data_IF_220080742113
#
_entry.id   IF_220080742113
#
_cell.length_a   1.000
_cell.length_b   1.000
_cell.length_c   1.000
_cell.angle_alpha   90.00
_cell.angle_beta   90.00
_cell.angle_gamma   90.00
#
_symmetry.space_group_name_H-M   'P 1'
#
loop_
_entity.id
_entity.type
_entity.pdbx_description
1 polymer ?
#
# COMPACT_ATOMS: atom_id res chain seq x y z
N UNK A 1 -0.40 -11.78 -49.83
CA UNK A 1 0.35 -10.27 -49.41
C UNK A 1 -0.66 -9.85 -48.51
N UNK A 2 -2.02 -9.99 -48.50
CA UNK A 2 -2.90 -9.16 -47.47
C UNK A 2 -3.04 -10.00 -46.11
N UNK A 3 -3.12 -11.29 -45.92
CA UNK A 3 -2.96 -12.20 -45.25
C UNK A 3 -1.87 -11.85 -44.15
N UNK A 4 -0.78 -11.98 -44.80
CA UNK A 4 0.65 -11.80 -43.71
C UNK A 4 0.66 -10.15 -43.40
N UNK A 5 0.13 -9.44 -43.97
CA UNK A 5 -0.31 -7.81 -43.48
C UNK A 5 -1.20 -7.59 -42.73
N UNK A 6 -2.52 -8.58 -42.35
CA UNK A 6 -3.44 -8.72 -41.29
C UNK A 6 -3.20 -9.50 -39.83
N UNK A 7 -2.18 -10.38 -40.40
CA UNK A 7 -1.32 -11.31 -39.07
C UNK A 7 -0.56 -10.10 -38.42
N UNK A 8 0.27 -9.42 -39.24
CA UNK A 8 1.37 -8.15 -38.42
C UNK A 8 1.08 -7.58 -38.04
N UNK A 9 -0.77 -6.94 -37.99
CA UNK A 9 -1.47 -5.55 -37.38
C UNK A 9 -1.74 -6.39 -36.57
N UNK A 10 -2.57 -7.18 -36.42
CA UNK A 10 -2.97 -8.25 -35.33
C UNK A 10 -1.95 -8.45 -34.54
N UNK A 11 -0.71 -8.86 -34.61
CA UNK A 11 0.28 -8.66 -33.76
C UNK A 11 1.30 -7.58 -33.01
N UNK A 12 1.09 -6.51 -34.10
CA UNK A 12 1.06 -4.70 -33.82
C UNK A 12 0.47 -4.54 -32.86
N UNK A 13 -0.81 -4.99 -32.84
CA UNK A 13 -1.84 -4.41 -32.06
C UNK A 13 -1.83 -5.02 -30.83
N UNK A 14 -1.58 -6.43 -30.75
CA UNK A 14 -1.81 -7.34 -29.21
C UNK A 14 -0.33 -6.41 -28.71
N UNK A 15 0.81 -6.40 -29.43
CA UNK A 15 2.04 -6.19 -28.98
C UNK A 15 1.73 -4.61 -28.10
N UNK A 16 1.52 -3.81 -28.73
CA UNK A 16 1.63 -2.79 -28.33
C UNK A 16 0.51 -2.09 -27.20
N UNK A 17 -0.75 -3.22 -27.24
CA UNK A 17 -1.55 -2.66 -25.89
C UNK A 17 -1.27 -3.60 -24.96
N UNK A 18 -0.42 -4.38 -24.74
CA UNK A 18 -0.08 -5.60 -23.46
C UNK A 18 1.06 -4.96 -23.11
N UNK A 19 2.31 -3.84 -24.09
CA UNK A 19 3.96 -3.59 -23.45
C UNK A 19 3.30 -2.60 -22.22
N UNK A 20 2.63 -1.42 -22.77
CA UNK A 20 2.66 -0.77 -21.60
C UNK A 20 2.56 -1.34 -19.87
N UNK A 21 1.27 -2.04 -19.96
CA UNK A 21 1.25 -2.84 -18.64
C UNK A 21 2.46 -3.99 -17.92
N UNK A 22 2.39 -4.78 -18.83
CA UNK A 22 3.82 -6.29 -18.99
C UNK A 22 5.02 -5.42 -18.59
N UNK A 23 5.08 -4.10 -18.93
CA UNK A 23 6.44 -3.00 -18.44
C UNK A 23 6.58 -3.04 -17.33
N UNK A 24 5.20 -2.25 -16.49
CA UNK A 24 5.20 -1.54 -15.05
C UNK A 24 5.21 -2.57 -14.50
N UNK A 25 4.00 -3.69 -14.68
CA UNK A 25 4.56 -5.37 -13.59
C UNK A 25 5.26 -5.98 -13.43
N UNK A 26 6.15 -6.25 -14.36
CA UNK A 26 7.79 -6.44 -14.51
C UNK A 26 8.66 -5.35 -13.52
N UNK A 27 8.73 -4.16 -13.65
CA UNK A 27 9.24 -3.23 -12.94
C UNK A 27 8.59 -3.52 -11.21
N UNK A 28 7.43 -3.54 -11.34
CA UNK A 28 7.11 -3.75 -9.98
C UNK A 28 7.55 -4.86 -8.91
N UNK A 29 8.03 -6.15 -10.11
CA UNK A 29 9.19 -7.46 -9.26
C UNK A 29 10.44 -7.27 -9.23
N UNK A 30 10.61 -6.11 -9.90
CA UNK A 30 12.09 -6.04 -9.93
C UNK A 30 12.34 -4.88 -8.91
N UNK A 31 11.60 -3.83 -8.57
CA UNK A 31 11.72 -3.26 -7.51
C UNK A 31 10.92 -3.66 -5.94
N UNK A 32 10.24 -4.92 -6.32
CA UNK A 32 9.81 -5.40 -5.02
C UNK A 32 10.99 -6.32 -4.51
N UNK A 33 11.45 -7.13 -5.41
CA UNK A 33 12.92 -7.75 -4.84
C UNK A 33 13.81 -6.62 -4.65
N UNK A 34 14.25 -5.71 -4.97
CA UNK A 34 15.15 -4.51 -4.68
C UNK A 34 14.57 -4.06 -2.89
N UNK A 35 13.82 -3.82 -2.97
CA UNK A 35 13.28 -3.53 -1.43
C UNK A 35 13.59 -4.46 -0.56
N UNK A 36 12.96 -5.68 -0.83
CA UNK A 36 13.10 -6.84 0.06
C UNK A 36 14.45 -6.90 0.72
N UNK A 37 15.58 -6.98 -0.60
CA UNK A 37 16.91 -6.88 -0.53
C UNK A 37 17.31 -6.05 0.48
N UNK A 38 17.04 -5.22 0.29
CA UNK A 38 17.54 -3.37 0.96
C UNK A 38 16.88 -3.30 2.21
N UNK A 39 15.54 -3.55 2.34
CA UNK A 39 14.74 -3.80 3.73
C UNK A 39 14.21 -4.80 4.57
N UNK A 40 13.97 -5.22 5.83
CA UNK A 40 12.67 -5.99 6.13
C UNK A 40 12.14 -4.95 6.83
N UNK A 41 11.01 -4.92 6.88
CA UNK A 41 9.52 -3.99 7.59
C UNK A 41 8.71 -5.29 8.11
N UNK A 42 8.94 -4.90 9.70
CA UNK A 42 7.91 -6.00 10.28
C UNK A 42 6.87 -4.94 11.53
N UNK A 43 5.37 -5.20 10.83
CA UNK A 43 4.46 -4.60 11.71
C UNK A 43 4.25 -5.27 13.24
N UNK A 44 4.03 -4.29 14.12
CA UNK A 44 4.34 -4.52 15.03
C UNK A 44 2.91 -5.24 16.15
N UNK A 45 1.72 -4.68 15.11
CA UNK A 45 0.60 -5.01 16.38
C UNK A 45 0.32 -6.34 15.39
N UNK A 46 0.11 -7.64 16.65
CA UNK A 46 -0.12 -8.79 16.13
C UNK A 46 -1.53 -9.02 16.74
N UNK A 47 -1.71 -9.81 15.66
CA UNK A 47 -3.66 -10.07 15.93
C UNK A 47 -4.20 -10.31 17.23
N UNK A 48 -3.65 -11.67 17.77
CA UNK A 48 -3.36 -12.43 18.57
C UNK A 48 -2.11 -12.99 19.25
N UNK A 49 -1.49 -12.90 20.39
CA UNK A 49 -2.24 -11.87 21.51
C UNK A 49 -1.96 -9.79 21.41
N UNK A 50 -3.04 -9.32 21.34
CA UNK A 50 -3.01 -8.13 21.29
C UNK A 50 -1.73 -6.96 21.46
N UNK A 51 -1.20 -6.70 20.64
CA UNK A 51 -0.06 -5.59 21.11
C UNK A 51 -0.30 -4.37 21.84
N UNK A 52 0.23 -4.20 23.30
CA UNK A 52 -0.29 -3.27 23.76
C UNK A 52 -0.02 -1.93 22.84
N UNK A 53 -0.49 -1.22 23.57
CA UNK A 53 -0.45 0.72 22.29
C UNK A 53 0.49 1.63 22.90
N UNK A 54 1.28 1.13 24.38
CA UNK A 54 2.77 1.82 24.54
C UNK A 54 3.92 0.47 24.33
N UNK A 55 4.50 1.36 23.08
CA UNK A 55 5.68 0.03 22.91
C UNK A 55 6.86 0.87 23.21
N UNK A 56 7.60 -0.13 23.30
CA UNK A 56 9.04 0.64 23.71
C UNK A 56 10.01 0.72 22.97
N UNK A 57 10.58 1.36 22.23
CA UNK A 57 11.71 1.37 21.34
C UNK A 57 13.14 1.66 22.01
N UNK A 58 13.80 0.98 22.11
CA UNK A 58 14.96 0.67 23.03
C UNK A 58 15.20 1.86 24.43
N UNK A 59 15.53 2.83 24.68
CA UNK A 59 15.29 3.75 25.72
C UNK A 59 14.28 4.32 25.84
N UNK A 60 13.29 4.82 24.26
CA UNK A 60 12.16 5.35 23.98
C UNK A 60 10.96 4.87 24.11
N UNK A 61 9.75 5.69 24.68
CA UNK A 61 8.26 5.19 25.12
C UNK A 61 7.26 5.77 24.30
N UNK A 62 7.23 4.91 23.08
CA UNK A 62 5.75 5.96 22.38
C UNK A 62 4.14 4.92 22.66
N UNK A 63 3.96 6.39 22.95
CA UNK A 63 1.83 5.71 23.49
C UNK A 63 0.91 6.83 22.45
N UNK A 64 -0.06 6.04 22.92
CA UNK A 64 -1.07 6.79 22.33
C UNK A 64 -2.34 6.66 23.36
N UNK A 65 -2.50 8.11 23.53
CA UNK A 65 -3.70 8.33 24.90
C UNK A 65 -5.09 8.39 23.72
N UNK A 66 -6.18 7.90 23.51
CA UNK A 66 -6.92 7.69 23.42
C UNK A 66 -8.36 8.66 24.07
N UNK A 67 -9.05 9.32 23.63
CA UNK A 67 -10.47 9.70 24.10
C UNK A 67 -11.44 10.09 23.21
N UNK A 68 -12.61 8.89 23.83
CA UNK A 68 -13.35 9.26 23.42
C UNK A 68 -14.18 10.12 23.05
N UNK A 69 -14.84 10.62 21.60
CA UNK A 69 -15.62 12.08 21.89
C UNK A 69 -17.08 11.73 22.07
N UNK A 70 -17.40 10.63 20.98
CA UNK A 70 -19.00 10.07 21.05
C UNK A 70 -19.16 8.47 21.62
N UNK A 71 -20.23 8.25 22.17
CA UNK A 71 -20.29 6.85 22.38
C UNK A 71 -21.26 6.05 21.71
N UNK A 72 -21.98 6.48 21.02
CA UNK A 72 -22.21 6.30 19.80
C UNK A 72 -21.39 5.49 18.36
N UNK A 73 -21.87 4.46 18.26
CA UNK A 73 -20.83 3.62 17.92
C UNK A 73 -21.43 3.10 16.48
N UNK A 74 -20.99 2.57 15.16
CA UNK A 74 -21.31 2.15 14.40
C UNK A 74 -20.95 0.46 13.83
N UNK A 75 -21.35 -0.10 12.91
CA UNK A 75 -20.71 -0.97 12.31
C UNK A 75 -20.41 -0.83 11.08
N UNK A 76 -18.46 -0.93 10.62
CA UNK A 76 -18.36 -0.88 9.69
C UNK A 76 -18.37 -2.06 8.51
N UNK A 77 -18.23 -2.07 7.06
CA UNK A 77 -17.94 -3.13 5.85
C UNK A 77 -17.82 -4.30 6.38
N UNK A 78 -16.41 -4.37 7.42
CA UNK A 78 -15.99 -5.76 7.67
C UNK A 78 -16.43 -6.07 9.22
N UNK A 79 -18.10 -5.63 9.69
CA UNK A 79 -18.50 -6.08 10.73
C UNK A 79 -17.63 -5.44 11.95
N UNK A 80 -16.86 -4.62 12.18
CA UNK A 80 -15.66 -4.28 13.37
C UNK A 80 -17.25 -2.91 14.00
N UNK A 81 -17.30 -3.35 15.10
CA UNK A 81 -17.84 -2.08 15.60
C UNK A 81 -16.65 -1.17 16.07
N UNK A 82 -17.10 0.35 15.42
CA UNK A 82 -16.49 1.77 15.47
C UNK A 82 -17.04 2.45 16.37
N UNK A 83 -16.13 3.02 17.09
CA UNK A 83 -16.22 4.27 17.92
C UNK A 83 -15.43 5.92 17.00
N UNK A 84 -15.71 6.94 17.99
CA UNK A 84 -14.94 7.78 17.44
C UNK A 84 -14.24 8.51 18.51
N UNK A 85 -12.83 9.19 18.23
CA UNK A 85 -11.78 8.95 19.14
C UNK A 85 -10.64 10.32 18.78
N UNK A 86 -10.43 11.10 20.08
CA UNK A 86 -9.34 11.65 19.96
C UNK A 86 -8.19 11.21 20.11
N UNK A 87 -7.14 10.63 19.25
CA UNK A 87 -5.70 10.20 18.97
C UNK A 87 -4.61 11.07 19.26
N UNK A 88 -3.73 11.28 20.81
CA UNK A 88 -2.70 11.90 21.52
C UNK A 88 -1.62 11.30 21.27
N UNK A 89 -0.75 11.06 19.70
CA UNK A 89 0.26 10.69 20.15
C UNK A 89 1.53 10.77 21.10
N UNK A 90 2.66 10.03 21.66
CA UNK A 90 3.53 10.61 22.42
C UNK A 90 4.65 9.95 22.61
N UNK A 91 5.83 10.63 22.65
CA UNK A 91 7.06 10.28 22.93
C UNK A 91 7.99 10.61 23.83
N UNK A 92 8.38 9.74 24.85
CA UNK A 92 8.63 10.19 26.20
C UNK A 92 7.74 10.90 26.98
N UNK A 93 6.86 10.97 26.90
CA UNK A 93 5.31 11.23 27.46
C UNK A 93 5.21 12.50 26.85
N UNK A 94 5.57 13.43 25.86
CA UNK A 94 5.82 14.62 24.98
C UNK A 94 5.25 14.26 23.69
N UNK A 95 3.55 15.46 24.18
CA UNK A 95 2.93 15.14 22.42
C UNK A 95 3.57 15.43 20.91
N UNK A 96 3.41 14.64 20.06
CA UNK A 96 4.18 14.66 19.06
C UNK A 96 3.16 14.95 17.81
N UNK A 97 1.99 14.27 17.83
CA UNK A 97 0.82 14.48 17.13
C UNK A 97 -0.57 14.07 17.73
N UNK A 98 -1.55 14.56 16.85
CA UNK A 98 -2.80 14.08 17.43
C UNK A 98 -3.58 13.87 16.01
N UNK A 99 -4.40 12.65 16.12
CA UNK A 99 -5.56 12.50 15.17
C UNK A 99 -7.30 13.47 15.88
N UNK A 100 -7.63 14.16 15.15
CA UNK A 100 -8.90 14.32 15.86
C UNK A 100 -10.23 13.49 15.30
N UNK A 101 -11.09 13.22 16.11
CA UNK A 101 -12.59 12.27 15.19
C UNK A 101 -11.84 11.32 14.77
N UNK A 102 -11.09 10.63 14.86
CA UNK A 102 -10.39 9.27 14.21
C UNK A 102 -11.48 7.50 14.77
N UNK A 103 -11.79 6.92 13.10
CA UNK A 103 -12.58 6.00 13.73
C UNK A 103 -11.53 4.65 14.60
N UNK A 104 -12.13 4.00 15.62
CA UNK A 104 -11.51 2.79 16.08
C UNK A 104 -12.34 1.74 16.40
N UNK A 105 -11.78 0.55 16.30
CA UNK A 105 -12.18 -0.14 16.80
C UNK A 105 -12.87 -0.94 18.09
N UNK A 106 -13.31 -1.05 19.11
CA UNK A 106 -13.96 -0.66 20.23
C UNK A 106 -13.78 -2.23 20.82
N UNK A 107 -14.18 -2.90 20.29
CA UNK A 107 -14.07 -4.55 20.47
C UNK A 107 -12.59 -5.08 20.20
N UNK A 108 -11.64 -4.20 19.89
CA UNK A 108 -9.81 -4.81 20.12
C UNK A 108 -9.50 -3.89 21.14
N UNK A 109 -8.58 -4.82 21.26
CA UNK A 109 -7.61 -4.31 22.36
C UNK A 109 -6.21 -4.15 21.66
N UNK A 110 -5.28 -2.70 22.47
CA UNK A 110 -3.92 -2.50 22.00
C UNK A 110 -4.31 -1.79 20.85
N UNK A 111 -3.33 -1.97 19.94
CA UNK A 111 -2.47 -1.57 18.50
C UNK A 111 -3.98 -1.59 17.18
N UNK A 112 -4.61 -2.65 17.62
CA UNK A 112 -5.29 -3.50 16.52
C UNK A 112 -6.88 -2.53 16.88
N UNK A 113 -7.06 -1.78 17.57
CA UNK A 113 -8.24 -0.75 17.67
C UNK A 113 -7.98 0.44 16.41
N UNK A 114 -6.41 0.83 16.49
CA UNK A 114 -6.21 1.81 15.55
C UNK A 114 -5.82 1.47 14.00
N UNK A 115 -6.27 0.01 13.62
CA UNK A 115 -6.19 -0.58 12.45
C UNK A 115 -6.48 0.47 11.31
N UNK A 116 -5.99 0.14 10.04
CA UNK A 116 -6.59 1.67 9.17
C UNK A 116 -5.92 2.40 9.41
N UNK A 117 -5.68 3.37 10.19
CA UNK A 117 -5.12 4.50 10.77
C UNK A 117 -3.73 4.64 11.41
N UNK A 118 -3.00 3.98 12.45
CA UNK A 118 -1.95 4.62 12.89
C UNK A 118 -1.48 2.90 12.50
N UNK A 119 0.22 2.64 12.50
CA UNK A 119 0.45 1.49 12.14
C UNK A 119 2.27 1.79 12.80
N UNK A 120 2.08 0.73 13.75
CA UNK A 120 3.75 1.01 14.36
C UNK A 120 4.81 -0.13 13.33
N UNK A 121 5.81 0.31 13.31
CA UNK A 121 6.46 -0.75 12.47
C UNK A 121 8.44 -0.36 12.87
N UNK A 122 8.53 -1.74 12.90
CA UNK A 122 10.18 -1.44 12.68
C UNK A 122 10.64 -1.95 11.10
N UNK A 123 11.58 -0.71 11.17
CA UNK A 123 12.44 -1.02 9.58
C UNK A 123 14.08 -1.42 10.11
N UNK A 124 14.32 -2.42 9.45
CA UNK A 124 15.68 -2.51 9.44
C UNK A 124 16.16 -2.56 8.35
N UNK A 125 17.22 -1.59 7.96
CA UNK A 125 18.13 -1.34 7.03
C UNK A 125 19.26 -2.33 6.46
N UNK A 126 18.96 -3.30 5.45
CA UNK A 126 20.16 -4.25 6.06
C UNK A 126 21.42 -3.97 5.30
N UNK A 127 21.45 -2.55 4.31
CA UNK A 127 22.42 -2.35 3.75
C UNK A 127 23.59 -1.53 4.60
N UNK A 128 22.69 -0.64 5.40
CA UNK A 128 23.75 0.19 6.52
C UNK A 128 23.76 -0.60 7.88
N UNK A 129 23.23 -1.78 8.02
CA UNK A 129 22.70 -2.36 9.33
C UNK A 129 22.33 -1.18 10.53
N UNK A 130 20.91 -0.78 10.31
CA UNK A 130 20.79 0.29 11.14
C UNK A 130 18.95 -0.16 11.27
N UNK A 131 18.28 -0.35 12.28
CA UNK A 131 16.91 -0.45 13.09
C UNK A 131 16.39 0.62 13.23
N UNK A 132 15.28 1.15 12.70
CA UNK A 132 14.81 1.84 13.03
C UNK A 132 12.95 1.66 13.47
N UNK A 133 12.54 2.47 14.42
CA UNK A 133 11.58 1.83 14.80
C UNK A 133 10.01 3.42 13.74
N UNK A 134 9.29 3.20 13.04
CA UNK A 134 8.46 3.83 12.23
C UNK A 134 6.94 4.25 13.09
N UNK A 135 6.65 5.15 12.88
CA UNK A 135 5.24 5.66 13.34
C UNK A 135 4.22 6.10 12.59
N UNK A 136 3.31 5.03 11.37
CA UNK A 136 3.01 5.85 10.26
C UNK A 136 0.88 6.15 10.63
N UNK A 137 1.40 7.50 10.50
CA UNK A 137 -0.37 8.33 10.12
C UNK A 137 -1.07 8.02 9.45
N UNK A 138 -2.38 7.63 9.35
CA UNK A 138 -3.20 8.24 8.28
C UNK A 138 -3.76 9.73 8.89
N UNK A 139 -3.25 10.90 7.79
CA UNK A 139 -4.23 12.15 8.52
C UNK A 139 -5.21 12.32 7.74
N UNK A 140 -5.97 12.10 6.64
CA UNK A 140 -6.94 11.82 5.89
C UNK A 140 -7.99 10.59 7.08
N UNK A 141 -8.83 11.52 7.88
CA UNK A 141 -10.06 10.65 8.14
C UNK A 141 -10.83 10.08 7.14
N UNK A 142 -11.09 8.76 7.38
CA UNK A 142 -11.93 7.95 6.53
C UNK A 142 -13.28 7.08 7.56
N UNK A 143 -14.70 7.74 6.93
CA UNK A 143 -15.73 6.50 8.05
C UNK A 143 -16.59 5.80 7.26
N UNK A 144 -16.08 4.87 6.78
CA UNK A 144 -16.52 3.98 5.79
C UNK A 144 -17.92 3.15 6.65
N UNK A 145 -18.84 3.26 5.66
CA UNK A 145 -20.24 2.80 6.46
C UNK A 145 -21.18 1.74 5.26
N UNK A 146 -21.17 0.58 5.63
CA UNK A 146 -22.22 -0.08 4.23
C UNK A 146 -24.06 0.33 4.69
N UNK A 147 -24.31 1.21 3.47
CA UNK A 147 -25.58 1.83 3.39
C UNK A 147 -26.51 0.00 3.17
N UNK A 148 -27.76 0.44 3.40
CA UNK A 148 -29.05 -0.69 3.28
C UNK A 148 -28.83 -1.05 2.13
N UNK A 149 -28.60 -0.88 0.88
CA UNK A 149 -28.50 -1.29 -0.11
C UNK A 149 -27.03 -2.16 -0.68
N UNK A 150 -25.97 -1.96 0.26
CA UNK A 150 -24.65 -3.05 0.08
C UNK A 150 -23.84 -1.61 -0.57
N UNK A 151 -23.94 -0.72 -0.50
CA UNK A 151 -22.80 0.14 -0.82
C UNK A 151 -22.45 0.95 0.03
N UNK A 152 -20.82 0.97 -0.04
CA UNK A 152 -19.84 1.30 1.01
C UNK A 152 -19.33 2.98 0.47
N UNK A 153 -19.44 3.81 1.45
CA UNK A 153 -19.99 5.01 1.68
C UNK A 153 -18.76 5.69 2.82
N UNK A 154 -18.24 7.12 2.78
CA UNK A 154 -17.60 7.63 3.58
C UNK A 154 -16.07 7.32 3.23
N UNK A 155 -15.59 6.51 2.72
CA UNK A 155 -13.96 5.95 1.64
C UNK A 155 -14.00 7.73 1.23
N UNK A 156 -12.63 7.83 1.04
CA UNK A 156 -12.36 8.83 0.45
C UNK A 156 -11.22 8.58 -1.09
N UNK A 157 -11.19 9.00 -2.26
CA UNK A 157 -10.35 9.11 -3.32
C UNK A 157 -9.04 8.72 -2.83
N UNK A 158 -8.16 8.20 -2.76
CA UNK A 158 -6.77 7.47 -3.17
C UNK A 158 -5.95 8.92 -3.08
N UNK A 159 -6.66 10.00 -4.23
CA UNK A 159 -5.22 11.02 -4.02
C UNK A 159 -5.75 12.13 -3.20
N UNK A 160 -6.70 11.86 -2.55
CA UNK A 160 -6.67 12.81 -1.11
C UNK A 160 -6.21 12.34 0.20
N UNK A 161 -5.81 10.73 -0.49
CA UNK A 161 -5.10 10.43 1.17
C UNK A 161 -3.75 10.73 1.32
N UNK A 162 -3.40 11.41 2.52
CA UNK A 162 -2.26 12.10 3.60
C UNK A 162 -2.10 11.34 4.55
N UNK A 163 -0.11 11.13 4.55
CA UNK A 163 -0.09 10.76 5.92
C UNK A 163 1.74 11.24 6.14
N UNK A 164 1.56 10.77 7.93
CA UNK A 164 2.62 11.36 8.06
C UNK A 164 3.21 10.15 8.60
N UNK A 165 4.84 10.25 8.45
CA UNK A 165 6.11 8.95 8.42
C UNK A 165 6.78 9.68 9.85
N UNK A 166 6.66 8.96 10.87
CA UNK A 166 7.73 9.63 11.92
C UNK A 166 8.67 8.25 12.14
N UNK A 167 9.90 9.03 11.73
CA UNK A 167 10.92 8.02 12.15
C UNK A 167 11.95 8.17 13.85
N UNK A 168 12.30 7.17 14.25
CA UNK A 168 13.07 6.90 15.27
C UNK A 168 14.63 6.18 15.38
N UNK A 169 15.11 6.54 14.95
CA UNK A 169 16.17 5.92 15.14
C UNK A 169 17.19 5.33 16.19
N UNK A 170 18.28 4.92 16.33
CA UNK A 170 18.78 3.73 17.71
C UNK A 170 18.94 4.54 18.79
N UNK A 171 19.59 6.06 17.95
CA UNK A 171 20.26 7.15 18.40
C UNK A 171 19.81 7.90 19.61
N UNK A 172 18.16 7.94 19.22
CA UNK A 172 16.73 8.47 19.63
C UNK A 172 16.48 10.00 18.80
N UNK A 173 17.32 9.69 17.57
CA UNK A 173 17.10 11.36 16.24
C UNK A 173 15.21 10.85 15.77
N UNK A 174 14.41 11.93 16.07
CA UNK A 174 13.57 12.16 16.22
C UNK A 174 12.98 13.05 14.63
N UNK A 175 12.13 12.18 13.30
CA UNK A 175 12.26 13.20 12.57
C UNK A 175 10.60 12.52 11.90
N UNK A 176 10.21 13.52 11.07
CA UNK A 176 8.77 13.47 10.39
C UNK A 176 8.98 13.88 8.95
N UNK A 177 7.67 13.17 8.12
CA UNK A 177 8.21 13.57 6.74
C UNK A 177 6.59 13.50 6.60
N UNK A 178 5.74 14.33 6.28
CA UNK A 178 4.51 14.20 5.93
C UNK A 178 4.03 13.84 4.52
N UNK A 179 3.55 13.58 3.71
CA UNK A 179 3.04 13.02 1.81
C UNK A 179 1.61 13.01 1.50
N UNK A 180 1.76 13.20 0.56
CA UNK A 180 0.59 12.85 -0.22
C UNK A 180 0.33 11.19 -0.43
N UNK A 181 -0.73 10.67 -0.73
CA UNK A 181 -0.77 8.87 -1.27
C UNK A 181 0.44 8.78 -2.69
N UNK A 182 0.05 9.87 -3.51
CA UNK A 182 0.03 9.91 -5.37
C UNK A 182 1.82 10.39 -5.33
N UNK A 183 2.26 10.95 -4.39
CA UNK A 183 3.55 11.57 -3.97
C UNK A 183 5.05 10.86 -3.37
N UNK A 184 4.24 9.21 -3.31
CA UNK A 184 4.79 8.05 -2.32
C UNK A 184 6.18 8.04 -2.85
N UNK A 185 7.34 7.60 -2.27
CA UNK A 185 8.32 7.09 -2.83
C UNK A 185 8.60 5.45 -2.46
N UNK A 186 9.20 4.77 -2.84
CA UNK A 186 8.94 3.20 -2.90
C UNK A 186 9.18 2.62 -1.29
N UNK A 187 9.99 3.27 -0.21
CA UNK A 187 9.94 2.92 1.16
C UNK A 187 8.43 3.50 1.64
N UNK A 188 7.93 4.77 1.09
CA UNK A 188 6.31 4.68 1.77
C UNK A 188 5.42 3.94 1.09
N UNK A 189 5.85 3.65 -0.18
CA UNK A 189 4.97 2.26 -0.10
C UNK A 189 4.84 0.89 0.54
N UNK A 190 6.33 0.28 0.64
CA UNK A 190 6.51 -1.05 1.37
C UNK A 190 5.84 -0.62 2.86
N UNK A 191 6.04 0.64 3.37
CA UNK A 191 5.63 0.65 4.93
C UNK A 191 3.89 1.21 4.56
N UNK A 192 3.12 1.91 4.16
CA UNK A 192 2.32 2.04 3.63
C UNK A 192 1.38 0.70 4.06
N UNK A 193 2.01 -0.69 2.87
CA UNK A 193 1.39 -1.84 2.79
C UNK A 193 1.97 -2.42 3.88
N UNK A 194 2.48 -2.59 4.22
CA UNK A 194 3.20 -3.43 6.04
C UNK A 194 2.36 -3.10 6.85
N UNK A 195 2.29 -2.15 7.09
CA UNK A 195 1.43 -0.74 8.52
C UNK A 195 -0.14 -1.47 7.62
N UNK A 196 -0.86 -1.27 6.97
CA UNK A 196 -2.44 -1.51 6.65
C UNK A 196 -3.05 -0.60 6.86
N UNK A 197 -2.52 0.81 6.21
CA UNK A 197 -3.27 2.27 6.33
C UNK A 197 -3.63 2.93 5.11
N UNK A 198 -3.70 1.49 4.14
CA UNK A 198 -4.17 2.19 2.77
C UNK A 198 -5.06 0.89 2.53
N UNK A 199 -6.31 1.21 1.95
CA UNK A 199 -7.68 0.43 1.56
C UNK A 199 -7.21 -0.61 1.26
N UNK A 200 -6.55 -0.46 -0.09
CA UNK A 200 -5.78 -2.12 -0.72
C UNK A 200 -4.62 -1.91 -1.04
N UNK A 201 -3.94 -3.29 -0.99
CA UNK A 201 -2.19 -3.19 -1.64
C UNK A 201 -1.71 -2.29 -2.75
N UNK A 202 -0.79 -1.61 -2.38
CA UNK A 202 -0.20 -0.61 -3.69
C UNK A 202 0.91 -1.23 -4.15
N UNK A 203 0.88 -0.73 -5.13
CA UNK A 203 2.53 -0.81 -6.42
C UNK A 203 2.91 0.44 -5.85
N UNK A 204 4.10 0.19 -6.72
CA UNK A 204 5.15 1.39 -6.75
C UNK A 204 4.99 2.44 -8.63
N UNK A 205 4.67 1.11 -9.12
CA UNK A 205 4.05 1.56 -10.63
C UNK A 205 2.43 1.33 -11.11
N UNK A 206 2.06 0.22 -10.49
CA UNK A 206 1.05 -0.19 -11.02
C UNK A 206 0.29 -1.25 -9.90
N UNK A 207 -0.87 -1.01 -9.40
CA UNK A 207 -1.36 -1.90 -8.52
C UNK A 207 -2.02 -3.39 -9.10
N UNK A 208 -1.38 -3.56 -10.64
CA UNK A 208 -2.50 -4.73 -11.03
C UNK A 208 -1.73 -5.91 -10.28
N UNK A 209 -0.83 -6.09 -10.12
CA UNK A 209 -0.68 -7.39 -9.35
C UNK A 209 -1.74 -7.22 -7.94
N UNK A 210 -1.80 -6.13 -7.53
CA UNK A 210 -3.23 -6.31 -6.49
C UNK A 210 -4.71 -6.98 -6.70
N UNK A 211 -4.90 -6.82 -7.99
CA UNK A 211 -5.77 -6.83 -8.91
C UNK A 211 -6.55 -8.30 -8.57
N UNK A 212 -7.87 -8.60 -8.61
CA UNK A 212 -8.80 -9.86 -9.33
C UNK A 212 -7.80 -11.14 -9.66
N UNK A 213 -8.07 -12.13 -9.13
CA UNK A 213 -7.25 -13.39 -9.16
C UNK A 213 -8.22 -13.94 -10.00
N UNK A 214 -7.82 -13.63 -11.60
CA UNK A 214 -8.81 -14.42 -12.80
C UNK A 214 -7.42 -15.28 -13.68
N UNK A 215 -8.04 -16.69 -13.95
CA UNK A 215 -7.54 -17.15 -14.94
C UNK A 215 -6.54 -16.80 -15.73
N UNK A 216 -7.27 -15.46 -16.21
CA UNK A 216 -6.82 -14.45 -17.78
C UNK A 216 -5.57 -13.59 -17.07
N UNK A 217 -5.38 -13.26 -16.19
CA UNK A 217 -4.98 -12.12 -15.38
C UNK A 217 -3.87 -12.44 -14.30
N UNK A 218 -2.38 -12.35 -14.37
CA UNK A 218 -2.04 -12.00 -14.96
C UNK A 218 -0.66 -12.35 -16.55
N UNK A 219 -1.36 -13.56 -16.32
CA UNK A 219 -0.81 -14.28 -17.39
C UNK A 219 -1.20 -14.53 -19.21
N UNK A 220 -2.50 -14.70 -19.40
CA UNK A 220 -2.99 -14.86 -20.67
C UNK A 220 -2.90 -12.89 -21.06
N UNK A 221 -3.30 -12.18 -20.21
CA UNK A 221 -2.86 -10.62 -19.96
C UNK A 221 -2.41 -10.12 -18.72
N UNK A 222 -1.57 -9.26 -18.98
CA UNK A 222 -0.67 -9.14 -20.26
C UNK A 222 0.75 -10.00 -21.13
N UNK A 223 1.31 -10.70 -20.43
CA UNK A 223 2.42 -11.43 -20.58
C UNK A 223 2.35 -12.76 -22.11
N UNK A 224 0.99 -13.17 -22.40
CA UNK A 224 1.24 -13.94 -23.47
C UNK A 224 0.52 -13.50 -24.50
N UNK A 225 0.22 -12.67 -24.56
CA UNK A 225 -0.88 -11.36 -25.07
C UNK A 225 0.59 -10.62 -25.91
N UNK A 226 1.58 -10.32 -25.14
CA UNK A 226 2.41 -9.50 -25.43
C UNK A 226 3.98 -10.61 -26.67
N UNK A 227 3.77 -11.91 -26.24
CA UNK A 227 4.60 -12.92 -26.63
C UNK A 227 3.95 -13.32 -27.99
N UNK A 228 2.49 -13.54 -27.83
CA UNK A 228 1.88 -13.93 -29.27
C UNK A 228 2.05 -12.46 -30.06
N UNK A 229 1.62 -11.30 -29.59
CA UNK A 229 2.02 -10.09 -30.72
C UNK A 229 3.47 -10.29 -31.18
N UNK A 230 4.35 -10.46 -30.09
CA UNK A 230 5.89 -10.39 -30.59
C UNK A 230 6.39 -11.42 -31.49
N UNK A 231 5.63 -12.84 -31.33
CA UNK A 231 5.79 -13.72 -32.60
C UNK A 231 5.11 -13.50 -33.86
N UNK A 232 4.19 -12.93 -33.95
CA UNK A 232 3.16 -12.70 -34.99
C UNK A 232 3.59 -11.44 -35.74
N UNK A 233 4.70 -10.89 -35.51
CA UNK A 233 4.97 -9.44 -36.03
C UNK A 233 6.43 -9.92 -36.19
N UNK A 234 7.47 -10.71 -35.97
CA UNK A 234 8.50 -11.56 -36.26
C UNK A 234 8.25 -12.27 -37.34
N UNK A 235 6.98 -13.42 -37.40
CA UNK A 235 7.18 -14.23 -38.25
C UNK A 235 6.42 -13.62 -39.27
N UNK A 236 5.43 -12.85 -39.32
CA UNK A 236 4.60 -11.98 -40.98
C UNK A 236 5.06 -10.73 -40.89
N UNK A 237 6.59 -10.35 -40.96
CA UNK A 237 6.84 -9.04 -41.07
C UNK A 237 7.08 -9.29 -42.58
N UNK A 238 6.55 -7.54 -42.94
CA UNK A 238 6.18 -7.65 -44.88
C UNK A 238 7.63 -7.32 -45.36
N UNK A 239 9.17 -8.19 -45.22
CA UNK A 239 10.37 -8.34 -45.88
C UNK A 239 9.75 -8.21 -47.81
N UNK A 240 10.02 -6.98 -48.04
CA UNK A 240 10.16 -6.72 -49.63
C UNK A 240 11.62 -7.42 -49.71
N UNK A 241 11.37 -9.03 -50.19
CA UNK A 241 12.38 -9.20 -51.21
C UNK A 241 12.80 -8.24 -52.34
N UNK A 242 13.98 -7.93 -52.04
CA UNK A 242 14.88 -7.26 -53.22
C UNK A 242 15.00 -7.98 -54.03
N UNK A 243 14.96 -8.08 -55.49
CA UNK A 243 14.91 -8.58 -56.44
C UNK A 243 16.14 -8.35 -57.02
N UNK A 244 17.29 -9.14 -56.64
CA UNK A 244 18.48 -9.24 -57.58
C UNK A 244 17.96 -9.13 -59.06
#
# INVERSE_FOLDING_TARGET
MKKRLVFFLIGTILFLTSLPLSTEMIMELIHNQKMNKEYKITNVSKGEPPTKSTFNFKDHIVEIKETIIDEESYIDPWSNKIGIADLSLKLDGKEIDTLKGYPIRIDEKGLNRYYGEIAYLILEDKKNDKTQFILLLKKTRELEKEMPNGDIVGGVPSEKLKYTLYTLDEDGNFKNKSFNFTERDALQTELLNAGVVVPYSIGYYTDAWEGYPTIFFPLIFPFLTLLLGLVLILVFFPIRKVKK
#
